data_IF_309983686618
#
_entry.id   IF_309983686618
#
_cell.length_a   1.000
_cell.length_b   1.000
_cell.length_c   1.000
_cell.angle_alpha   90.00
_cell.angle_beta   90.00
_cell.angle_gamma   90.00
#
_symmetry.space_group_name_H-M   'P 1'
#
loop_
_entity.id
_entity.type
_entity.pdbx_description
1 polymer ?
#
# COMPACT_ATOMS: atom_id res chain seq x y z
N UNK A 1 -57.58 34.40 -12.02
CA UNK A 1 -57.59 35.93 -11.89
C UNK A 1 -57.61 36.06 -10.04
N UNK A 2 -56.48 36.60 -9.47
CA UNK A 2 -56.94 36.75 -8.28
C UNK A 2 -56.74 35.40 -7.07
N UNK A 3 -56.22 36.13 -6.05
CA UNK A 3 -55.10 36.82 -5.27
C UNK A 3 -54.78 36.88 -4.16
N UNK A 4 -53.60 35.98 -3.62
CA UNK A 4 -52.57 36.71 -2.52
C UNK A 4 -52.98 36.46 -0.96
N UNK A 5 -52.75 34.95 -0.31
CA UNK A 5 -52.47 35.53 1.50
C UNK A 5 -53.35 35.67 2.27
N UNK A 6 -53.19 34.85 3.40
CA UNK A 6 -53.26 35.42 5.06
C UNK A 6 -52.84 34.22 5.40
N UNK A 7 -51.63 34.79 5.88
CA UNK A 7 -50.44 33.63 7.76
C UNK A 7 -51.53 33.70 8.32
N UNK A 8 -51.73 32.80 9.31
CA UNK A 8 -52.17 32.84 10.64
C UNK A 8 -51.27 31.45 11.58
N UNK A 9 -49.98 31.86 12.21
CA UNK A 9 -49.72 30.98 13.06
C UNK A 9 -50.53 30.46 14.29
N UNK A 10 -50.12 29.39 14.88
CA UNK A 10 -50.29 28.92 16.20
C UNK A 10 -49.35 27.91 16.93
N UNK A 11 -49.38 28.55 18.40
CA UNK A 11 -47.92 27.64 18.88
C UNK A 11 -48.09 26.46 19.80
N UNK A 12 -47.43 26.21 19.65
CA UNK A 12 -46.70 24.80 20.58
C UNK A 12 -45.93 25.39 21.93
N UNK A 13 -46.59 24.25 22.98
CA UNK A 13 -45.93 24.93 24.47
C UNK A 13 -44.77 23.71 24.66
N UNK A 14 -43.78 24.08 25.64
CA UNK A 14 -42.93 23.48 25.83
C UNK A 14 -42.33 22.73 27.31
N UNK A 15 -41.52 22.06 27.04
CA UNK A 15 -40.91 21.26 28.38
C UNK A 15 -39.25 21.25 28.19
N UNK A 16 -38.46 21.92 29.24
CA UNK A 16 -37.52 22.04 29.28
C UNK A 16 -36.61 20.82 30.43
N UNK A 17 -35.22 20.47 30.88
CA UNK A 17 -34.21 20.67 30.11
C UNK A 17 -33.55 19.67 30.30
N UNK A 18 -31.93 19.56 29.76
CA UNK A 18 -30.64 18.72 30.40
C UNK A 18 -29.72 19.21 29.96
N UNK A 19 -29.19 20.43 31.08
CA UNK A 19 -27.81 20.86 31.31
C UNK A 19 -26.89 19.98 30.77
N UNK A 20 -25.79 20.01 29.49
CA UNK A 20 -24.51 19.26 29.21
C UNK A 20 -23.21 20.26 29.30
N UNK A 21 -22.35 20.40 29.66
CA UNK A 21 -20.91 21.20 30.09
C UNK A 21 -20.32 21.52 28.52
N UNK A 22 -20.33 22.48 28.55
CA UNK A 22 -19.48 23.18 28.06
C UNK A 22 -18.25 22.74 27.56
N UNK A 23 -17.23 22.18 26.95
CA UNK A 23 -15.75 21.63 26.80
C UNK A 23 -15.17 22.81 25.69
N UNK A 24 -14.49 23.15 26.08
CA UNK A 24 -13.98 24.59 25.26
C UNK A 24 -12.54 23.37 24.33
N UNK A 25 -12.46 24.69 22.94
CA UNK A 25 -11.57 23.78 22.45
C UNK A 25 -10.32 23.70 22.70
N UNK A 26 -9.39 22.77 23.08
CA UNK A 26 -8.02 22.77 23.65
C UNK A 26 -7.47 22.65 21.69
N UNK A 27 -6.62 24.22 21.74
CA UNK A 27 -5.82 23.50 20.79
C UNK A 27 -4.94 22.58 20.62
N UNK A 28 -4.85 21.83 19.46
CA UNK A 28 -3.99 20.78 19.15
C UNK A 28 -3.26 20.99 18.33
N UNK A 29 -1.73 21.59 18.93
CA UNK A 29 -0.38 21.81 18.49
C UNK A 29 -0.54 20.65 17.05
N UNK A 30 -0.31 20.73 16.01
CA UNK A 30 0.32 20.16 15.06
C UNK A 30 2.12 19.54 15.23
N UNK A 31 1.90 18.07 16.35
CA UNK A 31 3.50 17.70 16.63
C UNK A 31 3.74 16.93 15.61
N UNK A 32 4.74 17.82 14.62
CA UNK A 32 5.11 17.27 13.16
C UNK A 32 6.19 16.17 14.31
N UNK A 33 5.77 14.77 14.78
CA UNK A 33 6.84 13.66 15.35
C UNK A 33 7.16 12.88 13.76
N UNK A 34 8.49 13.13 13.85
CA UNK A 34 9.01 12.59 12.92
C UNK A 34 9.44 11.55 12.56
N UNK A 35 8.39 10.81 11.83
CA UNK A 35 8.94 9.33 11.57
C UNK A 35 9.91 9.08 10.99
N UNK A 36 10.98 8.54 12.67
CA UNK A 36 11.71 7.84 11.97
C UNK A 36 11.46 6.35 11.77
N UNK A 37 12.18 6.25 10.63
CA UNK A 37 11.89 5.09 9.67
C UNK A 37 13.03 4.42 10.46
N UNK A 38 12.85 3.62 11.36
CA UNK A 38 14.36 2.48 11.71
C UNK A 38 14.43 1.82 10.34
N UNK A 39 15.88 2.42 9.96
CA UNK A 39 16.91 2.06 9.32
C UNK A 39 17.69 0.59 9.23
N UNK A 40 16.75 -0.04 9.51
CA UNK A 40 16.86 -2.26 9.24
C UNK A 40 18.35 -1.68 8.94
N UNK A 41 19.65 -1.56 9.45
CA UNK A 41 20.71 -1.96 9.18
C UNK A 41 20.79 -3.35 8.15
N UNK A 42 21.07 -2.93 7.05
CA UNK A 42 21.42 -4.28 6.19
C UNK A 42 22.26 -5.54 7.25
N UNK A 43 21.99 -6.26 7.89
CA UNK A 43 23.05 -7.13 8.33
C UNK A 43 23.04 -7.66 6.90
N UNK A 44 24.40 -7.51 6.60
CA UNK A 44 25.07 -8.30 5.47
C UNK A 44 24.54 -9.76 5.32
N UNK A 45 22.46 -9.52 4.31
CA UNK A 45 21.93 -10.77 3.99
C UNK A 45 23.09 -11.53 3.65
N UNK A 46 22.94 -12.95 3.50
CA UNK A 46 23.03 -13.90 3.12
C UNK A 46 22.83 -14.34 1.40
N UNK A 47 21.46 -13.62 0.93
CA UNK A 47 20.93 -13.56 -0.15
C UNK A 47 21.44 -11.71 -0.18
N UNK A 48 20.87 -12.33 -1.77
CA UNK A 48 20.67 -10.84 -2.85
C UNK A 48 19.42 -10.44 -2.77
N UNK A 49 18.90 -9.09 -2.59
CA UNK A 49 17.85 -8.90 -2.40
C UNK A 49 17.23 -7.78 -3.79
N UNK A 50 16.39 -8.57 -4.61
CA UNK A 50 15.39 -7.69 -5.60
C UNK A 50 14.77 -7.02 -5.23
N UNK A 51 14.58 -5.73 -5.31
CA UNK A 51 13.42 -4.32 -4.76
C UNK A 51 12.81 -4.31 -6.13
N UNK A 52 11.71 -3.44 -5.41
CA UNK A 52 10.85 -2.84 -6.57
C UNK A 52 11.67 -1.32 -6.79
N UNK A 53 11.60 -1.24 -8.38
CA UNK A 53 11.90 0.02 -8.83
C UNK A 53 11.05 1.02 -8.68
N UNK A 54 10.03 0.93 -8.34
CA UNK A 54 8.40 1.51 -8.94
C UNK A 54 7.43 1.30 -7.20
N UNK A 55 6.41 2.41 -7.44
CA UNK A 55 5.80 2.08 -6.35
C UNK A 55 4.47 1.37 -7.65
N UNK A 56 3.34 0.43 -6.93
CA UNK A 56 3.00 -0.37 -7.84
C UNK A 56 1.89 -1.56 -7.38
N UNK A 57 1.37 -2.11 -8.47
CA UNK A 57 0.26 -3.24 -7.83
C UNK A 57 1.75 -4.70 -7.80
N UNK A 58 2.27 -5.21 -7.39
CA UNK A 58 2.58 -6.94 -7.30
C UNK A 58 1.82 -7.91 -7.92
N UNK A 59 2.15 -8.65 -9.13
CA UNK A 59 1.86 -9.59 -9.63
C UNK A 59 2.92 -10.98 -9.96
N UNK A 60 2.43 -11.76 -9.22
CA UNK A 60 3.53 -12.94 -9.66
C UNK A 60 3.44 -13.66 -10.70
N UNK A 61 2.38 -13.21 -11.81
CA UNK A 61 1.78 -14.05 -12.77
C UNK A 61 1.54 -13.27 -13.77
N UNK A 62 1.81 -13.87 -15.12
CA UNK A 62 1.40 -12.90 -16.32
C UNK A 62 -0.02 -12.54 -16.13
N UNK A 63 -0.94 -13.17 -15.56
CA UNK A 63 -2.54 -12.96 -15.98
C UNK A 63 -2.86 -14.08 -14.66
N UNK A 64 -4.08 -13.31 -13.76
CA UNK A 64 -4.69 -14.10 -12.85
C UNK A 64 -5.18 -15.50 -13.60
N UNK A 65 -4.90 -16.54 -12.54
CA UNK A 65 -4.86 -17.78 -12.97
C UNK A 65 -4.11 -18.18 -13.35
N UNK A 66 -3.51 -17.75 -14.34
CA UNK A 66 -1.58 -18.11 -14.91
C UNK A 66 -0.69 -19.11 -13.99
N UNK A 67 0.33 -19.96 -14.74
CA UNK A 67 1.16 -20.08 -13.71
C UNK A 67 1.45 -18.76 -13.33
N UNK A 68 2.66 -19.15 -11.73
CA UNK A 68 3.54 -17.50 -11.27
C UNK A 68 4.94 -17.99 -12.18
N UNK A 69 5.16 -16.92 -12.24
CA UNK A 69 6.75 -16.75 -13.06
C UNK A 69 8.15 -17.15 -12.66
N UNK A 70 8.10 -17.66 -10.80
CA UNK A 70 8.64 -18.26 -10.09
C UNK A 70 7.63 -18.85 -8.99
N UNK A 71 8.64 -19.79 -8.22
CA UNK A 71 8.45 -20.46 -6.87
C UNK A 71 10.03 -20.88 -5.89
N UNK A 72 9.59 -20.89 -4.87
CA UNK A 72 10.95 -21.07 -4.04
C UNK A 72 11.14 -22.05 -4.27
N UNK A 73 12.61 -21.58 -4.66
CA UNK A 73 13.91 -22.61 -4.76
C UNK A 73 14.25 -23.24 -6.79
N UNK A 74 13.24 -22.14 -7.20
CA UNK A 74 13.41 -21.61 -9.00
C UNK A 74 14.44 -20.99 -8.95
N UNK A 75 15.33 -21.79 -10.23
CA UNK A 75 17.10 -21.04 -10.54
C UNK A 75 16.31 -20.14 -11.63
N UNK A 76 17.44 -18.77 -11.35
CA UNK A 76 16.99 -17.80 -12.07
C UNK A 76 18.28 -17.30 -12.58
N UNK A 77 18.20 -16.63 -13.84
CA UNK A 77 19.62 -16.23 -14.82
C UNK A 77 18.99 -14.47 -14.62
N UNK A 78 20.38 -13.99 -15.12
CA UNK A 78 20.28 -12.32 -15.10
C UNK A 78 19.25 -11.87 -16.85
N UNK A 79 18.54 -11.00 -16.46
CA UNK A 79 17.29 -10.77 -17.25
C UNK A 79 15.94 -11.55 -18.12
N UNK A 80 15.81 -12.49 -16.51
CA UNK A 80 14.70 -13.29 -16.68
C UNK A 80 13.44 -12.38 -15.63
N UNK A 81 12.70 -12.36 -16.86
CA UNK A 81 11.24 -12.11 -15.76
C UNK A 81 10.91 -12.84 -14.43
N UNK A 82 10.69 -11.72 -13.55
CA UNK A 82 10.68 -12.64 -11.91
C UNK A 82 9.04 -12.79 -11.67
N UNK A 83 8.75 -10.97 -11.64
CA UNK A 83 7.00 -10.71 -11.57
C UNK A 83 6.56 -9.35 -12.67
N UNK A 84 5.62 -9.15 -12.13
CA UNK A 84 5.21 -7.53 -12.84
C UNK A 84 4.71 -6.74 -11.92
N UNK A 85 4.84 -5.84 -12.17
CA UNK A 85 4.44 -4.14 -11.41
C UNK A 85 3.53 -3.30 -11.99
N UNK A 86 2.35 -3.37 -11.98
CA UNK A 86 1.19 -2.51 -12.50
C UNK A 86 1.83 -1.29 -11.68
N UNK A 87 2.17 -0.49 -12.40
CA UNK A 87 1.94 1.60 -12.07
C UNK A 87 0.60 2.13 -13.35
N UNK A 88 -0.16 2.88 -13.06
CA UNK A 88 -0.73 3.56 -13.57
C UNK A 88 -1.43 2.43 -15.20
N UNK A 89 -2.30 1.98 -15.03
CA UNK A 89 -2.28 0.73 -15.98
C UNK A 89 -1.21 0.38 -16.77
N UNK A 90 0.40 0.66 -16.45
CA UNK A 90 1.18 -0.28 -16.80
C UNK A 90 1.41 -1.50 -16.66
N UNK A 91 1.80 -2.33 -17.24
CA UNK A 91 2.22 -3.55 -16.57
C UNK A 91 4.01 -3.87 -17.09
N UNK A 92 4.43 -3.43 -15.99
CA UNK A 92 6.32 -3.12 -15.93
C UNK A 92 6.63 -5.08 -16.03
N UNK A 93 7.97 -5.15 -16.21
CA UNK A 93 7.82 -6.50 -15.86
C UNK A 93 9.28 -6.39 -15.30
N UNK A 94 9.86 -7.11 -14.01
CA UNK A 94 10.84 -7.08 -13.26
C UNK A 94 11.64 -8.26 -13.73
N UNK A 95 12.97 -7.69 -14.16
CA UNK A 95 14.09 -8.98 -14.38
C UNK A 95 14.98 -8.74 -13.60
N UNK A 96 15.56 -10.04 -13.29
CA UNK A 96 16.82 -10.13 -12.64
C UNK A 96 17.82 -9.36 -12.55
N UNK A 97 18.32 -8.85 -12.05
CA UNK A 97 19.70 -8.11 -11.79
C UNK A 97 20.72 -9.46 -11.76
N UNK A 98 20.43 -10.49 -11.35
CA UNK A 98 21.44 -11.88 -10.74
C UNK A 98 21.11 -13.16 -11.44
N UNK A 99 21.90 -13.89 -11.21
CA UNK A 99 21.79 -15.49 -10.97
C UNK A 99 22.00 -15.81 -10.17
N UNK A 100 21.25 -16.89 -9.79
CA UNK A 100 20.92 -17.61 -7.98
C UNK A 100 19.84 -18.27 -8.25
N UNK A 101 19.42 -18.99 -7.02
CA UNK A 101 18.11 -19.69 -6.59
C UNK A 101 17.35 -18.64 -5.65
N UNK A 102 16.04 -18.77 -6.28
CA UNK A 102 14.73 -18.04 -5.55
C UNK A 102 14.39 -18.31 -3.37
N UNK A 103 15.27 -18.17 -2.93
CA UNK A 103 14.79 -18.47 -1.47
C UNK A 103 13.64 -17.97 -0.83
N UNK A 104 13.36 -16.49 -0.90
CA UNK A 104 11.95 -16.03 -0.15
C UNK A 104 11.65 -15.29 -1.76
N UNK A 105 10.10 -15.42 -1.46
CA UNK A 105 9.30 -14.57 -2.35
C UNK A 105 8.58 -13.60 -1.10
N UNK A 106 8.79 -11.91 -0.90
CA UNK A 106 8.19 -11.03 0.32
C UNK A 106 7.10 -10.25 -0.48
N UNK A 107 7.10 -10.57 -1.59
CA UNK A 107 5.91 -9.52 -2.35
C UNK A 107 4.13 -10.74 -2.28
N UNK A 108 3.25 -10.01 -2.32
CA UNK A 108 1.87 -11.36 -2.15
C UNK A 108 1.30 -10.37 -3.71
N UNK A 109 0.79 -11.41 -4.61
CA UNK A 109 -0.01 -10.99 -5.56
C UNK A 109 -1.58 -10.11 -5.14
N UNK A 110 -1.64 -8.88 -6.43
CA UNK A 110 -2.40 -8.38 -5.82
C UNK A 110 -2.49 -7.05 -4.83
N UNK A 111 -1.50 -7.06 -4.13
CA UNK A 111 -0.89 -6.16 -2.74
C UNK A 111 -0.06 -4.97 -3.60
N UNK A 112 -0.28 -3.49 -2.79
CA UNK A 112 0.26 -2.61 -3.02
C UNK A 112 1.89 -2.82 -2.55
N UNK A 113 3.16 -2.41 -3.55
CA UNK A 113 4.47 -2.57 -2.84
C UNK A 113 4.67 -0.87 -3.45
N UNK A 114 6.22 -0.59 -2.73
CA UNK A 114 7.07 0.47 -2.34
C UNK A 114 7.66 0.97 -3.12
N UNK A 115 8.24 1.83 -3.97
CA UNK A 115 9.87 1.75 -3.79
C UNK A 115 10.93 1.67 -3.12
N UNK A 116 11.48 0.82 -3.29
CA UNK A 116 12.56 0.28 -2.86
C UNK A 116 12.13 -1.20 -1.83
N UNK A 117 11.11 -1.29 -2.15
CA UNK A 117 10.64 -3.04 -1.02
C UNK A 117 11.03 -3.82 -1.96
N UNK A 118 12.01 -4.92 -0.69
CA UNK A 118 12.13 -6.26 -0.91
C UNK A 118 10.86 -6.62 -1.46
N UNK A 119 11.22 -7.47 -2.69
CA UNK A 119 10.39 -8.45 -3.27
C UNK A 119 10.57 -10.22 -3.30
N UNK A 120 12.22 -10.19 -3.44
CA UNK A 120 13.08 -11.57 -3.51
C UNK A 120 13.95 -11.41 -2.77
N UNK A 121 14.05 -12.07 -2.01
CA UNK A 121 15.91 -13.02 -1.66
C UNK A 121 15.91 -14.01 -2.50
N UNK A 122 17.77 -14.18 -2.81
CA UNK A 122 18.08 -15.05 -3.67
C UNK A 122 19.27 -15.15 -3.30
N UNK A 123 19.80 -16.79 -3.44
CA UNK A 123 20.96 -17.25 -2.95
C UNK A 123 21.77 -17.07 -4.32
N UNK A 124 23.16 -16.65 -4.32
CA UNK A 124 23.81 -16.88 -5.14
C UNK A 124 24.66 -17.85 -5.74
N UNK A 125 24.72 -18.81 -4.33
CA UNK A 125 25.24 -20.00 -3.97
C UNK A 125 24.78 -21.34 -5.03
N UNK A 126 23.23 -21.10 -4.55
CA UNK A 126 21.90 -22.05 -5.00
C UNK A 126 22.03 -22.64 -3.63
#
# INVERSE_FOLDING_TARGET
MRLIVCVASVTLPALLPAAVPAAAPQAAESNSAGLEVPKVEAAKSKYLEVKSPMVGTYYGAPEPGARPYLTVGDRISKGQILCIIEAMKIMNEIESEFDGVVKEILAQTAHPVEYGQVLFRIDPNG
#
